data_IF_368286807144
#
_entry.id   IF_368286807144
#
_cell.length_a   1.000
_cell.length_b   1.000
_cell.length_c   1.000
_cell.angle_alpha   90.00
_cell.angle_beta   90.00
_cell.angle_gamma   90.00
#
_symmetry.space_group_name_H-M   'P 1'
#
loop_
_entity.id
_entity.type
_entity.pdbx_description
1 polymer ?
#
# COMPACT_ATOMS: atom_id res chain seq x y z
N UNK A 1 1.27 45.63 6.35
CA UNK A 1 0.73 44.62 5.92
C UNK A 1 2.32 43.98 5.17
N UNK A 2 2.55 42.55 5.90
CA UNK A 2 3.71 42.00 5.38
C UNK A 2 3.01 40.49 5.33
N UNK A 3 2.83 40.19 4.42
CA UNK A 3 1.95 38.60 4.59
C UNK A 3 3.23 37.47 4.55
N UNK A 4 3.72 36.63 6.05
CA UNK A 4 3.76 35.36 6.34
C UNK A 4 3.78 34.64 5.39
N UNK A 5 4.27 34.05 4.46
CA UNK A 5 4.02 32.43 4.05
C UNK A 5 4.40 31.03 5.06
N UNK A 6 3.94 30.34 5.51
CA UNK A 6 4.01 29.38 6.04
C UNK A 6 4.67 28.49 4.98
N UNK A 7 5.71 28.01 4.68
CA UNK A 7 6.02 26.89 3.86
C UNK A 7 5.88 25.56 4.77
N UNK A 8 4.89 24.88 4.24
CA UNK A 8 5.08 22.98 5.16
C UNK A 8 5.89 22.09 4.28
N UNK A 9 7.46 22.19 4.59
CA UNK A 9 8.20 21.11 4.19
C UNK A 9 7.56 19.68 4.74
N UNK A 10 6.76 19.30 3.85
CA UNK A 10 6.57 17.53 3.66
C UNK A 10 7.92 16.83 3.22
N UNK A 11 8.52 16.44 4.35
CA UNK A 11 9.49 15.73 4.75
C UNK A 11 9.01 13.96 3.62
N UNK A 12 9.26 14.29 2.76
CA UNK A 12 9.43 12.27 2.24
C UNK A 12 10.61 12.35 2.92
N UNK A 13 10.41 11.07 3.70
CA UNK A 13 11.34 9.84 4.15
C UNK A 13 11.45 9.07 2.83
N UNK A 14 12.50 9.59 2.38
CA UNK A 14 13.43 8.50 1.55
C UNK A 14 14.11 7.37 2.61
N UNK A 15 13.81 6.21 2.58
CA UNK A 15 14.16 5.21 3.27
C UNK A 15 16.17 4.92 2.35
N UNK A 16 16.81 5.48 2.43
CA UNK A 16 18.07 5.13 1.44
C UNK A 16 18.66 3.67 2.05
N UNK A 17 18.03 1.97 2.33
CA UNK A 17 18.90 1.30 3.12
C UNK A 17 20.56 1.11 2.26
N UNK A 18 21.59 1.26 3.44
CA UNK A 18 22.83 0.78 2.98
C UNK A 18 22.87 -0.50 2.88
N UNK A 19 23.23 -1.45 2.59
CA UNK A 19 23.73 -2.89 2.42
C UNK A 19 24.13 -3.62 3.57
N UNK A 20 23.12 -3.89 4.38
CA UNK A 20 23.21 -5.28 4.99
C UNK A 20 23.06 -6.42 4.34
N UNK A 21 23.65 -7.13 4.59
CA UNK A 21 24.14 -9.13 4.03
C UNK A 21 22.52 -9.54 3.38
N UNK A 22 22.38 -8.74 1.71
CA UNK A 22 21.41 -8.60 0.93
C UNK A 22 21.16 -10.47 0.85
N UNK A 23 20.38 -10.87 0.84
CA UNK A 23 19.52 -11.99 -0.21
C UNK A 23 19.43 -11.08 -1.18
N UNK A 24 20.18 -12.10 -2.35
CA UNK A 24 20.41 -12.10 -3.68
C UNK A 24 18.26 -12.07 -3.89
N UNK A 25 17.90 -11.21 -4.40
CA UNK A 25 16.12 -11.29 -5.04
C UNK A 25 16.37 -12.56 -6.47
N UNK A 26 15.91 -13.27 -6.68
CA UNK A 26 15.40 -14.40 -7.35
C UNK A 26 15.48 -13.20 -9.07
N UNK A 27 15.95 -14.11 -10.15
CA UNK A 27 16.00 -13.46 -11.28
C UNK A 27 14.33 -13.56 -11.67
N UNK A 28 13.84 -12.65 -12.38
CA UNK A 28 12.17 -12.58 -12.55
C UNK A 28 12.02 -12.18 -14.14
N UNK A 29 11.12 -13.46 -14.79
CA UNK A 29 11.22 -13.13 -16.24
C UNK A 29 10.00 -12.10 -15.88
N UNK A 30 9.96 -11.07 -16.34
CA UNK A 30 9.19 -9.84 -16.20
C UNK A 30 9.90 -8.52 -16.33
N UNK A 31 8.85 -7.44 -17.35
CA UNK A 31 9.53 -5.95 -17.60
C UNK A 31 10.23 -5.49 -16.28
N UNK A 32 8.53 -5.46 -15.54
CA UNK A 32 8.99 -4.68 -13.87
C UNK A 32 8.35 -5.69 -12.73
N UNK A 33 8.95 -5.41 -12.02
CA UNK A 33 8.13 -6.00 -10.71
C UNK A 33 8.56 -5.56 -9.44
N UNK A 34 7.56 -5.92 -8.42
CA UNK A 34 8.53 -5.26 -6.69
C UNK A 34 7.45 -6.08 -6.03
N UNK A 35 8.24 -6.75 -4.98
CA UNK A 35 7.95 -7.49 -3.41
C UNK A 35 7.50 -6.13 -2.48
N UNK A 36 6.61 -6.02 -1.90
CA UNK A 36 5.87 -5.24 -0.72
C UNK A 36 5.59 -6.25 0.58
N UNK A 37 6.29 -5.82 1.32
CA UNK A 37 5.60 -6.32 2.66
C UNK A 37 4.72 -5.36 3.49
N UNK A 38 3.58 -6.03 2.74
CA UNK A 38 2.08 -4.71 3.71
C UNK A 38 2.06 -4.74 5.20
N UNK A 39 2.76 -5.82 5.99
CA UNK A 39 2.36 -5.81 7.10
C UNK A 39 3.55 -4.54 7.41
N UNK A 40 4.99 -4.76 7.16
CA UNK A 40 5.61 -3.13 8.06
C UNK A 40 5.44 -2.03 6.72
N UNK A 41 5.07 -2.08 5.42
CA UNK A 41 5.02 -1.42 4.32
C UNK A 41 6.37 -1.21 4.11
N UNK A 42 7.49 -1.89 4.08
CA UNK A 42 8.73 -1.91 3.29
C UNK A 42 8.53 -2.94 2.10
N UNK A 43 9.16 -2.54 1.28
CA UNK A 43 9.59 -2.96 -0.38
C UNK A 43 10.84 -3.52 0.10
N UNK A 44 10.48 -4.81 -0.24
CA UNK A 44 11.82 -6.25 0.10
C UNK A 44 12.70 -6.04 -1.04
N UNK A 45 12.13 -6.17 -2.66
CA UNK A 45 12.93 -5.94 -3.49
C UNK A 45 12.02 -5.84 -4.70
N UNK A 46 12.60 -5.27 -5.85
CA UNK A 46 12.19 -4.88 -7.15
C UNK A 46 13.07 -4.54 -7.86
N UNK A 47 12.85 -4.30 -9.01
CA UNK A 47 13.18 -4.11 -10.70
C UNK A 47 12.34 -3.02 -11.01
N UNK A 48 12.99 -1.67 -11.61
CA UNK A 48 11.99 -0.89 -12.46
C UNK A 48 10.83 -0.64 -12.12
N UNK A 49 10.88 -0.50 -11.07
CA UNK A 49 9.11 -0.43 -10.19
C UNK A 49 8.82 0.78 -11.04
N UNK A 50 9.31 2.14 -11.35
CA UNK A 50 8.82 3.63 -11.78
C UNK A 50 8.67 3.09 -13.25
N UNK A 51 8.87 2.16 -13.79
CA UNK A 51 8.79 1.61 -14.94
C UNK A 51 7.30 2.86 -15.83
N UNK A 52 7.30 3.22 -16.54
CA UNK A 52 5.71 3.12 -17.02
C UNK A 52 4.93 2.12 -17.77
N UNK A 53 3.77 1.11 -17.43
CA UNK A 53 3.62 -0.06 -18.39
C UNK A 53 2.07 0.04 -18.30
N UNK A 54 1.74 -0.28 -19.44
CA UNK A 54 -0.23 -0.31 -19.50
C UNK A 54 -0.80 -1.74 -18.74
N UNK A 55 -1.61 -0.97 -17.68
CA UNK A 55 -2.05 -1.82 -16.72
C UNK A 55 -3.08 -2.77 -16.59
N UNK A 56 -3.50 -3.13 -18.16
CA UNK A 56 -4.24 -3.87 -18.54
C UNK A 56 -5.89 -3.63 -17.85
N UNK A 57 -5.83 -4.82 -17.46
CA UNK A 57 -7.24 -5.40 -16.62
C UNK A 57 -6.88 -5.18 -15.06
N UNK A 58 -5.45 -4.59 -14.30
CA UNK A 58 -5.00 -4.26 -13.19
C UNK A 58 -6.14 -2.74 -13.07
N UNK A 59 -6.08 -1.70 -14.16
CA UNK A 59 -7.43 -0.89 -13.97
C UNK A 59 -8.30 -1.10 -12.96
N UNK A 60 -9.26 -2.52 -12.92
CA UNK A 60 -9.81 -3.01 -12.08
C UNK A 60 -10.06 -2.84 -10.74
N UNK A 61 -8.77 -2.70 -9.99
CA UNK A 61 -8.53 -2.54 -8.77
C UNK A 61 -9.14 -1.25 -8.35
N UNK A 62 -8.32 -0.44 -9.28
CA UNK A 62 -9.10 0.97 -8.79
C UNK A 62 -10.74 0.82 -9.03
N UNK A 63 -11.12 0.95 -10.31
CA UNK A 63 -12.49 0.47 -10.35
C UNK A 63 -12.99 -0.18 -9.21
N UNK A 64 -12.98 -1.04 -8.61
CA UNK A 64 -13.04 -1.47 -7.16
C UNK A 64 -13.23 -0.71 -5.90
N UNK A 65 -12.49 0.10 -5.88
CA UNK A 65 -11.75 0.81 -5.03
C UNK A 65 -12.76 1.72 -4.80
N UNK A 66 -13.28 2.39 -5.95
CA UNK A 66 -13.85 3.81 -5.99
C UNK A 66 -15.16 3.09 -5.65
N UNK A 67 -15.56 2.21 -6.53
CA UNK A 67 -17.07 1.13 -6.34
C UNK A 67 -17.41 1.35 -4.42
N UNK A 68 -15.88 0.24 -3.64
CA UNK A 68 -15.62 0.00 -2.17
C UNK A 68 -15.79 1.65 -1.34
N UNK A 69 -15.52 2.13 -2.04
CA UNK A 69 -15.88 4.05 -1.17
C UNK A 69 -16.76 4.30 -1.13
N UNK A 70 -17.86 3.97 -2.64
CA UNK A 70 -18.85 4.61 -2.60
C UNK A 70 -20.02 3.89 -2.00
N UNK A 71 -20.06 2.65 -1.49
CA UNK A 71 -20.69 1.87 -0.94
C UNK A 71 -20.17 2.06 0.33
N UNK A 72 -19.68 2.30 0.92
CA UNK A 72 -18.58 2.86 2.16
C UNK A 72 -19.75 3.99 2.62
N UNK A 73 -19.27 4.94 1.93
CA UNK A 73 -20.23 6.53 1.60
C UNK A 73 -21.53 6.55 2.07
N UNK A 74 -22.37 5.41 1.42
CA UNK A 74 -23.58 5.26 1.57
C UNK A 74 -24.43 5.56 0.19
N UNK A 75 -23.55 5.90 -0.71
CA UNK A 75 -23.97 6.56 -2.42
C UNK A 75 -24.43 5.20 -3.33
N UNK A 76 -24.08 4.01 -2.43
CA UNK A 76 -24.24 2.84 -3.66
C UNK A 76 -24.24 1.64 -2.49
N UNK A 77 -25.50 0.57 -2.94
CA UNK A 77 -25.80 -0.39 -2.12
C UNK A 77 -25.51 -1.53 -2.74
N UNK A 78 -25.10 -2.79 -1.75
CA UNK A 78 -24.60 -3.94 -2.99
C UNK A 78 -25.80 -4.90 -3.19
N UNK A 79 -26.99 -4.54 -2.62
CA UNK A 79 -28.13 -5.16 -3.55
C UNK A 79 -28.62 -4.38 -4.27
N UNK A 80 -28.16 -3.14 -4.75
CA UNK A 80 -29.29 -1.98 -5.35
C UNK A 80 -28.85 -2.52 -7.03
N UNK A 81 -29.80 -2.67 -7.63
CA UNK A 81 -30.53 -3.25 -9.06
C UNK A 81 -29.76 -1.82 -10.05
N UNK A 82 -28.82 -2.30 -10.88
CA UNK A 82 -27.89 -1.20 -11.92
C UNK A 82 -28.53 -1.56 -12.82
N UNK A 83 -29.24 -0.54 -13.93
CA UNK A 83 -29.36 -0.93 -15.12
C UNK A 83 -28.25 -0.39 -16.16
N UNK A 84 -28.33 -1.55 -16.72
CA UNK A 84 -26.91 -1.57 -17.86
C UNK A 84 -27.31 -1.13 -18.60
N UNK A 85 -26.14 -0.05 -19.31
CA UNK A 85 -26.34 0.81 -20.61
C UNK A 85 -25.86 -0.25 -21.87
N UNK A 86 -26.26 0.66 -22.99
CA UNK A 86 -26.29 0.05 -24.51
C UNK A 86 -24.48 0.13 -24.38
N UNK A 87 -23.93 1.06 -23.34
CA UNK A 87 -22.24 1.57 -23.39
C UNK A 87 -21.54 0.36 -22.73
N UNK A 88 -21.73 -0.12 -21.70
CA UNK A 88 -21.60 -1.27 -21.26
C UNK A 88 -21.93 -2.63 -21.29
N UNK A 89 -22.68 -2.55 -22.67
CA UNK A 89 -23.09 -4.00 -23.32
C UNK A 89 -22.41 -4.18 -24.30
N UNK A 90 -22.07 -2.87 -24.97
CA UNK A 90 -21.10 -2.77 -26.43
C UNK A 90 -19.82 -2.78 -26.39
N UNK A 91 -18.92 -2.85 -24.69
CA UNK A 91 -17.65 -3.19 -25.16
C UNK A 91 -16.67 -3.90 -25.95
N UNK A 92 -15.87 -4.11 -26.25
CA UNK A 92 -15.05 -4.72 -27.41
C UNK A 92 -15.52 -5.93 -26.79
N UNK A 93 -16.49 -6.83 -28.22
CA UNK A 93 -16.59 -8.22 -28.01
C UNK A 93 -15.92 -9.50 -27.74
N UNK A 94 -14.30 -8.85 -28.09
CA UNK A 94 -13.60 -9.70 -27.89
C UNK A 94 -12.28 -9.80 -26.49
N UNK A 95 -12.95 -8.75 -26.17
CA UNK A 95 -12.67 -8.86 -24.76
C UNK A 95 -13.54 -9.46 -23.22
N UNK A 96 -12.71 -9.29 -22.48
CA UNK A 96 -13.46 -10.58 -20.99
C UNK A 96 -14.93 -9.88 -20.89
N UNK A 97 -15.69 -10.30 -20.66
CA UNK A 97 -16.95 -9.92 -20.06
C UNK A 97 -18.03 -10.61 -19.11
N UNK A 98 -18.30 -9.84 -18.41
CA UNK A 98 -19.83 -10.76 -17.32
C UNK A 98 -20.79 -11.35 -18.28
N UNK A 99 -20.98 -10.76 -19.25
CA UNK A 99 -22.46 -10.73 -20.59
C UNK A 99 -23.50 -10.29 -19.47
N UNK A 100 -23.88 -9.20 -19.25
CA UNK A 100 -24.87 -8.34 -18.50
C UNK A 100 -25.80 -8.03 -20.15
N UNK A 101 -26.94 -7.94 -19.48
CA UNK A 101 -28.24 -7.47 -20.82
C UNK A 101 -28.42 -6.37 -20.00
N UNK A 102 -28.33 -4.73 -21.41
CA UNK A 102 -29.20 -4.38 -21.17
C UNK A 102 -31.21 -3.93 -20.58
N UNK A 103 -31.41 -4.97 -21.23
CA UNK A 103 -32.94 -5.08 -20.78
C UNK A 103 -33.39 -6.21 -19.22
N UNK A 104 -31.97 -5.76 -18.53
CA UNK A 104 -31.87 -6.98 -17.05
C UNK A 104 -31.08 -6.02 -16.42
N UNK A 105 -31.51 -5.55 -14.84
CA UNK A 105 -30.70 -4.63 -14.16
C UNK A 105 -29.82 -5.92 -13.64
N UNK A 106 -29.09 -5.52 -12.88
CA UNK A 106 -27.90 -6.34 -12.21
C UNK A 106 -27.23 -5.57 -10.87
N UNK A 107 -27.52 -6.58 -9.80
CA UNK A 107 -26.95 -6.20 -8.39
C UNK A 107 -25.36 -5.92 -8.46
N UNK A 108 -25.39 -4.62 -7.20
CA UNK A 108 -23.99 -4.22 -7.25
C UNK A 108 -22.89 -5.37 -7.08
N UNK A 109 -23.31 -6.05 -6.06
CA UNK A 109 -22.38 -7.90 -5.67
C UNK A 109 -22.15 -7.93 -6.77
N UNK A 110 -23.44 -8.23 -7.74
CA UNK A 110 -22.71 -9.12 -8.93
C UNK A 110 -22.16 -8.51 -9.37
N UNK A 111 -22.15 -6.93 -9.88
CA UNK A 111 -21.50 -6.74 -10.75
C UNK A 111 -19.58 -6.34 -10.26
N UNK A 112 -19.93 -6.50 -8.95
CA UNK A 112 -18.49 -6.63 -8.29
C UNK A 112 -17.66 -7.90 -8.61
N UNK A 113 -18.54 -9.29 -7.94
CA UNK A 113 -18.21 -10.22 -8.50
C UNK A 113 -17.25 -10.60 -9.71
N UNK A 114 -18.24 -10.02 -10.92
CA UNK A 114 -18.34 -10.16 -12.49
C UNK A 114 -16.90 -9.50 -12.75
N UNK A 115 -16.56 -8.19 -12.12
CA UNK A 115 -15.35 -7.30 -11.97
C UNK A 115 -13.77 -7.95 -11.83
N UNK A 116 -14.33 -8.59 -10.57
CA UNK A 116 -12.66 -9.32 -9.68
C UNK A 116 -12.61 -10.42 -10.59
N UNK A 117 -13.80 -11.43 -10.17
CA UNK A 117 -13.55 -12.67 -10.56
C UNK A 117 -13.11 -12.81 -12.54
N UNK A 118 -14.77 -12.30 -13.07
CA UNK A 118 -14.08 -12.61 -14.42
C UNK A 118 -13.34 -11.81 -15.13
N UNK A 119 -13.02 -10.52 -15.07
CA UNK A 119 -12.64 -9.48 -15.35
C UNK A 119 -13.31 -8.96 -16.22
N UNK A 120 -14.97 -8.46 -16.11
CA UNK A 120 -15.67 -8.43 -16.77
C UNK A 120 -15.39 -6.85 -17.29
N UNK A 121 -15.70 -6.30 -18.37
CA UNK A 121 -14.99 -4.58 -19.23
C UNK A 121 -16.47 -4.02 -18.96
N UNK A 122 -17.78 -4.85 -19.51
CA UNK A 122 -18.73 -4.53 -19.09
C UNK A 122 -19.40 -3.91 -17.76
N UNK A 123 -19.08 -4.96 -16.49
CA UNK A 123 -19.23 -4.83 -15.69
C UNK A 123 -18.29 -3.36 -14.91
N UNK A 124 -17.12 -3.49 -15.08
CA UNK A 124 -16.54 -2.19 -14.85
C UNK A 124 -17.15 -0.67 -15.51
N UNK A 125 -17.62 -0.78 -16.73
CA UNK A 125 -18.65 0.53 -17.34
C UNK A 125 -19.81 0.80 -16.39
N UNK A 126 -21.02 -0.51 -16.34
CA UNK A 126 -21.85 -0.56 -15.49
C UNK A 126 -21.35 -0.24 -13.83
N UNK A 127 -20.63 -0.34 -13.74
CA UNK A 127 -19.85 -0.51 -11.89
C UNK A 127 -20.02 1.72 -12.25
N UNK A 128 -18.96 2.01 -13.12
CA UNK A 128 -18.26 3.47 -13.22
C UNK A 128 -19.71 4.48 -13.47
N UNK A 129 -20.16 4.06 -14.21
CA UNK A 129 -21.50 4.52 -14.68
C UNK A 129 -22.79 4.59 -13.46
N UNK A 130 -22.84 3.53 -12.77
CA UNK A 130 -23.48 3.45 -11.10
C UNK A 130 -22.85 4.34 -9.92
N UNK A 131 -21.80 4.72 -10.25
CA UNK A 131 -20.73 5.17 -9.02
C UNK A 131 -20.85 7.00 -9.59
N UNK A 132 -21.12 7.21 -10.97
CA UNK A 132 -20.65 8.62 -11.24
C UNK A 132 -21.32 9.17 -12.31
N UNK A 133 -22.36 8.34 -12.17
CA UNK A 133 -23.32 8.66 -13.53
C UNK A 133 -22.93 8.16 -15.04
N UNK A 134 -21.11 8.38 -15.47
CA UNK A 134 -20.92 8.55 -17.07
C UNK A 134 -19.40 7.55 -16.31
N UNK A 135 -18.95 7.20 -17.46
CA UNK A 135 -17.28 6.47 -17.55
C UNK A 135 -16.00 7.83 -17.51
N UNK A 136 -16.73 8.79 -17.90
CA UNK A 136 -15.54 9.75 -17.93
C UNK A 136 -15.44 10.58 -17.35
N UNK A 137 -16.78 11.07 -16.49
CA UNK A 137 -16.91 11.63 -15.06
C UNK A 137 -15.80 10.55 -13.70
N UNK A 138 -16.14 9.19 -14.04
CA UNK A 138 -15.91 8.14 -13.17
C UNK A 138 -13.76 8.41 -13.37
N UNK A 139 -13.76 8.10 -14.96
CA UNK A 139 -11.97 8.33 -14.77
C UNK A 139 -11.30 9.72 -14.08
N UNK A 140 -12.21 10.79 -14.26
CA UNK A 140 -11.92 11.94 -13.25
C UNK A 140 -11.65 11.50 -12.12
N UNK A 141 -12.21 10.68 -11.16
CA UNK A 141 -12.74 10.25 -9.63
C UNK A 141 -11.33 9.02 -9.58
N UNK A 142 -11.16 8.84 -10.46
CA UNK A 142 -10.02 7.37 -10.62
C UNK A 142 -8.67 8.29 -10.71
N UNK A 143 -8.24 8.90 -11.29
CA UNK A 143 -7.24 9.86 -11.52
C UNK A 143 -7.19 11.02 -10.06
N UNK A 144 -7.75 11.60 -9.63
CA UNK A 144 -8.01 12.10 -7.99
C UNK A 144 -7.70 11.33 -7.20
N UNK A 145 -7.84 10.51 -7.54
CA UNK A 145 -7.81 9.20 -6.02
C UNK A 145 -6.58 8.60 -6.19
N UNK A 146 -6.14 8.33 -7.38
CA UNK A 146 -4.30 8.23 -7.90
C UNK A 146 -3.89 8.81 -7.08
N UNK A 147 -3.91 10.15 -7.29
CA UNK A 147 -2.97 11.53 -7.34
C UNK A 147 -3.48 11.66 -5.42
N UNK A 148 -4.08 11.02 -5.00
CA UNK A 148 -4.77 11.55 -3.32
C UNK A 148 -4.03 10.11 -2.40
N UNK A 149 -3.93 9.31 -3.03
CA UNK A 149 -2.85 7.85 -2.50
C UNK A 149 -1.57 8.37 -2.87
N UNK A 150 -1.09 9.31 -3.63
CA UNK A 150 0.43 9.13 -3.72
C UNK A 150 1.13 8.61 -4.98
N UNK A 151 0.29 8.06 -6.00
CA UNK A 151 0.40 7.29 -7.41
C UNK A 151 0.69 8.25 -8.31
N UNK A 152 2.40 8.53 -8.51
CA UNK A 152 2.99 9.56 -8.68
C UNK A 152 3.00 9.43 -10.48
N UNK A 153 3.09 8.57 -11.04
CA UNK A 153 3.51 7.95 -11.99
C UNK A 153 2.19 6.78 -13.03
N UNK A 154 0.66 7.08 -12.42
CA UNK A 154 -0.45 6.43 -13.02
C UNK A 154 -0.90 7.58 -13.34
N UNK A 155 -1.50 6.93 -14.50
CA UNK A 155 -2.78 7.59 -15.43
C UNK A 155 -3.88 7.18 -16.05
N UNK A 156 -5.26 7.17 -15.00
CA UNK A 156 -6.51 5.58 -15.76
C UNK A 156 -7.14 6.54 -17.24
N UNK A 157 -7.30 5.51 -18.41
CA UNK A 157 -8.06 6.51 -19.15
C UNK A 157 -9.66 6.06 -19.52
N UNK A 158 -10.02 5.00 -18.97
CA UNK A 158 -11.08 3.97 -18.89
C UNK A 158 -11.18 3.42 -17.24
N UNK A 159 -11.97 2.72 -17.56
CA UNK A 159 -12.56 2.20 -15.70
C UNK A 159 -12.18 0.41 -15.97
N UNK A 160 -11.49 -0.30 -17.15
CA UNK A 160 -11.74 -1.78 -17.69
C UNK A 160 -10.19 -1.42 -17.70
N UNK A 161 -9.30 -0.96 -18.00
CA UNK A 161 -7.70 -1.11 -18.75
C UNK A 161 -7.89 -1.69 -20.19
N UNK A 162 -8.72 -1.54 -21.06
CA UNK A 162 -8.08 -1.45 -22.79
C UNK A 162 -7.74 -0.51 -22.93
N UNK A 163 -6.73 -0.75 -23.98
CA UNK A 163 -5.63 0.02 -24.34
C UNK A 163 -5.79 1.17 -24.44
N UNK A 164 -4.67 2.17 -23.76
CA UNK A 164 -4.82 3.52 -24.46
C UNK A 164 -3.63 4.21 -24.12
N UNK A 165 -3.06 5.58 -24.92
CA UNK A 165 -1.53 5.73 -24.81
C UNK A 165 -1.86 6.60 -23.36
N UNK A 166 -3.10 7.17 -22.61
CA UNK A 166 -3.09 8.05 -21.35
C UNK A 166 -3.37 6.74 -20.53
N UNK A 167 -3.58 5.82 -20.67
CA UNK A 167 -3.68 4.39 -19.54
C UNK A 167 -1.77 3.91 -19.27
N UNK A 168 -1.23 4.38 -17.69
CA UNK A 168 -0.38 3.77 -17.84
C UNK A 168 0.00 3.97 -16.15
N UNK A 169 0.63 2.78 -15.41
CA UNK A 169 1.31 2.93 -14.09
C UNK A 169 2.16 2.06 -13.71
N UNK A 170 2.75 1.67 -12.74
CA UNK A 170 3.94 0.99 -12.38
C UNK A 170 3.52 0.45 -11.29
N UNK A 171 4.65 -0.71 -11.30
CA UNK A 171 4.95 -1.41 -10.41
C UNK A 171 4.89 -0.96 -8.34
N UNK A 172 5.21 0.23 -8.32
CA UNK A 172 5.32 1.06 -7.12
C UNK A 172 3.92 1.35 -6.78
N UNK A 173 3.74 2.12 -7.80
CA UNK A 173 2.08 2.88 -7.57
C UNK A 173 0.69 1.56 -7.54
N UNK A 174 0.83 0.62 -8.42
CA UNK A 174 0.06 -0.73 -8.67
C UNK A 174 0.21 -1.22 -6.83
N UNK A 175 1.05 -1.20 -6.71
CA UNK A 175 1.69 -1.93 -4.80
C UNK A 175 0.92 -1.08 -3.65
N UNK A 176 1.04 0.07 -4.12
CA UNK A 176 0.20 1.49 -3.51
C UNK A 176 -1.39 0.76 -3.41
N UNK A 177 -1.98 0.73 -4.29
CA UNK A 177 -3.35 0.58 -5.01
C UNK A 177 -3.48 -0.72 -3.94
N UNK A 178 -3.04 -1.85 -4.40
CA UNK A 178 -3.11 -2.86 -3.84
C UNK A 178 -3.27 -3.09 -2.27
N UNK A 179 -2.38 -2.09 -1.76
CA UNK A 179 -1.73 -2.15 0.12
C UNK A 179 -3.23 -1.31 0.48
N UNK A 180 -3.77 -0.42 -0.35
CA UNK A 180 -5.40 0.21 0.04
C UNK A 180 -6.23 -0.25 -0.29
N UNK A 181 -6.62 -1.36 -1.26
CA UNK A 181 -7.59 -1.94 -1.39
C UNK A 181 -8.14 -2.97 0.51
N UNK A 182 -6.75 -3.44 0.62
CA UNK A 182 -6.84 -4.16 1.40
C UNK A 182 -6.84 -4.02 3.27
N UNK A 183 -5.94 -2.60 2.94
CA UNK A 183 -6.14 -2.06 4.55
C UNK A 183 -7.57 -1.19 4.51
N UNK A 184 -8.24 -0.63 3.37
CA UNK A 184 -9.08 0.50 3.63
C UNK A 184 -10.58 -0.47 3.38
N UNK A 185 -10.80 -1.21 2.85
CA UNK A 185 -12.15 -2.58 2.59
C UNK A 185 -11.45 -3.77 2.37
N UNK A 186 -11.35 -4.14 3.67
CA UNK A 186 -10.87 -5.79 4.25
C UNK A 186 -12.01 -6.61 3.67
N UNK A 187 -13.18 -6.34 3.95
CA UNK A 187 -14.80 -6.91 4.18
C UNK A 187 -14.49 -7.24 2.38
N UNK A 188 -14.51 -6.01 1.71
CA UNK A 188 -14.64 -6.81 -0.04
C UNK A 188 -13.57 -6.92 -0.57
N UNK A 189 -12.68 -7.06 -0.19
CA UNK A 189 -11.41 -7.43 -0.48
C UNK A 189 -11.28 -9.35 -0.64
N UNK A 190 -12.34 -9.89 -0.10
CA UNK A 190 -12.48 -11.03 0.35
C UNK A 190 -13.06 -11.55 -1.49
N UNK A 191 -13.70 -10.37 -2.20
CA UNK A 191 -14.36 -11.18 -3.55
C UNK A 191 -13.03 -11.52 -4.46
N UNK A 192 -11.89 -10.96 -4.16
CA UNK A 192 -10.29 -11.43 -4.59
C UNK A 192 -10.17 -13.10 -4.52
N UNK A 193 -10.16 -13.63 -3.54
CA UNK A 193 -9.96 -15.12 -3.31
C UNK A 193 -11.44 -15.97 -4.06
N UNK A 194 -12.52 -15.65 -4.28
CA UNK A 194 -13.94 -16.11 -4.79
C UNK A 194 -12.95 -16.90 -6.33
N UNK A 195 -13.35 -18.43 -6.08
CA UNK A 195 -12.47 -19.15 -7.34
C UNK A 195 -12.84 -19.29 -8.77
N UNK A 196 -14.58 -19.08 -8.46
CA UNK A 196 -15.55 -18.84 -9.52
C UNK A 196 -16.65 -18.34 -9.78
N UNK A 197 -17.35 -17.59 -10.26
CA UNK A 197 -19.03 -16.60 -10.00
C UNK A 197 -19.35 -16.97 -11.23
N UNK A 198 -20.91 -17.22 -11.04
CA UNK A 198 -22.08 -18.11 -11.89
C UNK A 198 -22.89 -16.92 -12.23
N UNK A 199 -22.82 -16.04 -13.23
CA UNK A 199 -24.01 -14.96 -13.49
C UNK A 199 -24.68 -15.70 -14.51
N UNK A 200 -25.86 -15.18 -14.48
CA UNK A 200 -26.55 -15.57 -16.47
C UNK A 200 -26.43 -17.03 -16.53
N UNK A 201 -26.55 -18.49 -15.57
CA UNK A 201 -26.19 -19.54 -15.69
C UNK A 201 -24.82 -19.81 -16.77
N UNK A 202 -24.44 -18.69 -16.97
CA UNK A 202 -22.72 -18.79 -16.93
C UNK A 202 -21.61 -18.60 -15.62
N UNK A 203 -20.61 -20.14 -15.61
CA UNK A 203 -20.14 -19.85 -14.77
C UNK A 203 -18.37 -19.99 -15.23
N UNK A 204 -17.76 -18.57 -14.70
CA UNK A 204 -16.23 -18.25 -15.30
C UNK A 204 -15.66 -18.86 -13.77
N UNK A 205 -14.31 -18.82 -14.27
CA UNK A 205 -13.37 -19.27 -13.04
C UNK A 205 -12.09 -17.89 -12.67
N UNK A 206 -12.12 -17.29 -11.53
CA UNK A 206 -11.14 -16.47 -11.55
C UNK A 206 -9.89 -16.77 -12.08
N UNK A 207 -9.34 -15.40 -13.03
CA UNK A 207 -8.27 -15.87 -13.39
C UNK A 207 -7.13 -15.87 -12.78
N UNK A 208 -6.76 -15.05 -11.38
CA UNK A 208 -5.54 -16.08 -10.67
C UNK A 208 -5.61 -17.21 -10.19
N UNK A 209 -4.69 -18.15 -11.44
CA UNK A 209 -4.78 -19.12 -11.08
C UNK A 209 -3.86 -19.36 -9.68
N UNK A 210 -2.84 -18.40 -8.89
CA UNK A 210 -2.62 -18.65 -7.65
C UNK A 210 -3.08 -19.24 -6.37
N UNK A 211 -4.48 -19.17 -6.56
CA UNK A 211 -6.01 -19.18 -5.87
C UNK A 211 -6.13 -20.68 -5.73
N UNK A 212 -5.49 -21.56 -6.61
CA UNK A 212 -5.47 -22.87 -6.44
C UNK A 212 -3.99 -23.52 -6.03
N UNK A 213 -2.94 -22.96 -6.36
CA UNK A 213 -1.66 -23.19 -6.44
C UNK A 213 -1.46 -23.04 -5.09
N UNK A 214 -1.47 -21.73 -4.20
CA UNK A 214 -1.21 -21.78 -2.74
C UNK A 214 -2.40 -21.71 -2.29
N UNK A 215 -2.62 -22.31 -1.19
CA UNK A 215 -4.11 -21.81 -0.28
C UNK A 215 -3.36 -20.65 0.83
N UNK A 216 -2.88 -20.13 0.64
CA UNK A 216 -1.85 -18.76 1.25
C UNK A 216 -2.50 -17.90 0.68
N UNK A 217 -2.43 -17.95 -0.80
CA UNK A 217 -3.19 -16.43 -2.06
C UNK A 217 -4.42 -16.30 -1.31
N UNK A 218 -4.60 -15.03 -1.48
CA UNK A 218 -6.28 -14.66 -1.02
C UNK A 218 -6.34 -13.15 -2.11
N UNK A 219 -5.83 -12.81 -3.47
CA UNK A 219 -6.10 -12.23 -4.17
C UNK A 219 -4.87 -11.56 -4.91
N UNK A 220 -5.26 -11.33 -5.77
CA UNK A 220 -5.60 -10.17 -6.46
C UNK A 220 -6.34 -9.95 -7.52
N UNK A 221 -5.47 -9.42 -8.86
CA UNK A 221 -5.69 -9.41 -9.95
C UNK A 221 -4.73 -9.73 -11.42
N UNK A 222 -5.47 -10.23 -12.23
CA UNK A 222 -4.50 -10.34 -13.40
C UNK A 222 -4.95 -9.40 -14.33
N UNK A 223 -3.98 -9.36 -15.45
CA UNK A 223 -3.95 -8.24 -16.55
C UNK A 223 -3.03 -8.83 -17.52
N UNK A 224 -4.02 -8.44 -19.59
CA UNK A 224 -3.38 -8.88 -20.14
C UNK A 224 -3.85 -7.81 -21.45
N UNK A 225 -2.87 -7.36 -22.34
CA UNK A 225 -2.67 -6.81 -23.69
C UNK A 225 -1.39 -7.53 -24.13
N UNK A 226 -1.49 -7.26 -25.42
CA UNK A 226 -0.39 -7.28 -26.54
C UNK A 226 1.00 -6.14 -25.96
N UNK A 227 0.58 -4.83 -25.72
CA UNK A 227 1.53 -3.97 -25.34
C UNK A 227 1.61 -3.52 -23.91
N UNK A 228 1.16 -4.97 -23.18
CA UNK A 228 1.39 -4.65 -21.56
C UNK A 228 2.00 -5.91 -21.18
N UNK A 229 1.75 -7.27 -22.07
CA UNK A 229 2.10 -8.67 -21.61
C UNK A 229 1.35 -9.26 -20.79
N UNK A 230 1.86 -10.00 -19.86
CA UNK A 230 1.04 -10.67 -18.46
C UNK A 230 1.48 -10.16 -17.67
N UNK A 231 0.31 -9.31 -16.88
CA UNK A 231 0.56 -9.13 -15.59
C UNK A 231 -0.31 -9.25 -14.39
N UNK A 232 0.42 -9.22 -13.29
CA UNK A 232 -0.09 -9.98 -12.35
C UNK A 232 -0.02 -8.81 -10.91
N UNK A 233 -1.12 -8.93 -10.13
CA UNK A 233 -0.77 -8.94 -8.70
C UNK A 233 -1.43 -9.93 -7.33
N UNK A 234 -0.44 -10.14 -6.67
CA UNK A 234 -0.74 -11.28 -6.34
C UNK A 234 -0.60 -10.67 -4.64
N UNK A 235 -1.54 -11.14 -3.35
CA UNK A 235 -1.04 -10.96 -2.47
C UNK A 235 -1.23 -12.51 -1.29
N UNK A 236 -0.86 -12.66 -0.75
CA UNK A 236 -0.30 -13.97 0.48
C UNK A 236 -0.21 -13.62 1.73
N UNK A 237 -1.31 -14.47 2.95
CA UNK A 237 -0.54 -14.10 4.15
C UNK A 237 -0.42 -15.34 4.84
N UNK A 238 0.92 -15.10 5.40
CA UNK A 238 1.47 -16.35 6.02
C UNK A 238 2.08 -16.40 7.01
N UNK A 239 2.05 -17.67 8.12
CA UNK A 239 3.04 -17.41 9.19
C UNK A 239 4.21 -16.40 9.22
N UNK A 240 4.54 -15.94 10.28
CA UNK A 240 5.65 -15.19 10.49
C UNK A 240 6.31 -15.92 11.73
N UNK A 241 6.61 -16.73 11.73
CA UNK A 241 7.72 -17.37 13.22
C UNK A 241 6.45 -16.98 14.40
N UNK A 242 6.97 -16.26 15.85
CA UNK A 242 6.30 -16.04 16.38
C UNK A 242 5.39 -14.51 16.72
N UNK A 243 6.13 -13.92 15.93
CA UNK A 243 5.10 -12.77 15.20
C UNK A 243 3.64 -12.42 14.48
N UNK A 244 2.86 -13.72 14.41
CA UNK A 244 1.98 -13.76 14.56
C UNK A 244 2.09 -14.03 12.73
N UNK A 245 1.28 -13.20 12.14
CA UNK A 245 0.88 -13.73 10.60
C UNK A 245 1.36 -12.07 9.45
N UNK A 246 2.02 -12.18 8.00
CA UNK A 246 2.46 -11.35 7.24
C UNK A 246 1.81 -11.29 5.81
N UNK A 247 1.63 -10.24 5.90
CA UNK A 247 1.30 -10.32 4.33
C UNK A 247 2.13 -10.22 3.23
N UNK A 248 2.58 -10.80 2.03
CA UNK A 248 3.23 -9.95 1.06
C UNK A 248 2.38 -10.14 -0.20
N UNK A 249 2.38 -8.33 -0.68
CA UNK A 249 2.35 -7.93 -2.12
C UNK A 249 3.15 -8.50 -3.20
N UNK A 250 2.92 -8.88 -4.23
CA UNK A 250 3.81 -8.94 -5.62
C UNK A 250 3.12 -8.54 -6.10
N UNK A 251 3.63 -7.62 -7.44
CA UNK A 251 3.45 -6.83 -8.54
C UNK A 251 4.09 -7.12 -9.75
N UNK A 252 3.75 -7.96 -10.67
CA UNK A 252 5.13 -8.40 -11.60
C UNK A 252 3.79 -8.12 -13.23
N UNK A 253 4.88 -7.50 -14.09
CA UNK A 253 4.27 -6.67 -15.27
C UNK A 253 5.18 -6.81 -16.59
N UNK A 254 4.35 -7.34 -17.30
CA UNK A 254 4.92 -7.60 -18.27
C UNK A 254 5.86 -9.35 -18.83
N UNK A 255 4.86 -10.25 -18.48
CA UNK A 255 6.14 -11.32 -18.76
C UNK A 255 5.39 -12.00 -20.00
N UNK A 256 5.71 -12.91 -20.52
CA UNK A 256 5.79 -13.57 -21.92
C UNK A 256 4.53 -14.28 -21.88
N UNK A 257 4.13 -15.05 -20.84
CA UNK A 257 2.86 -16.04 -21.09
C UNK A 257 2.15 -15.96 -19.27
N UNK A 258 0.71 -16.81 -19.71
CA UNK A 258 -0.29 -16.51 -18.48
C UNK A 258 0.51 -17.40 -17.52
N UNK A 259 1.40 -18.39 -17.76
CA UNK A 259 1.87 -19.77 -17.04
C UNK A 259 3.14 -18.92 -16.29
N UNK A 260 3.80 -17.99 -16.63
CA UNK A 260 5.06 -17.43 -16.87
C UNK A 260 4.65 -16.14 -15.42
N UNK A 261 3.34 -15.49 -15.61
CA UNK A 261 2.95 -14.62 -14.13
C UNK A 261 2.70 -15.09 -13.04
N UNK A 262 2.07 -16.05 -13.42
CA UNK A 262 2.03 -16.94 -12.38
C UNK A 262 2.95 -17.40 -11.48
N UNK A 263 3.80 -18.19 -11.72
CA UNK A 263 5.59 -18.82 -11.87
C UNK A 263 6.10 -18.01 -11.07
N UNK A 264 6.16 -16.52 -11.66
CA UNK A 264 7.17 -15.62 -11.34
C UNK A 264 6.61 -14.95 -10.00
N UNK A 265 5.25 -14.69 -9.90
CA UNK A 265 4.29 -14.30 -9.14
C UNK A 265 4.69 -15.23 -7.66
N UNK A 266 4.20 -16.31 -8.10
CA UNK A 266 4.80 -17.48 -6.59
C UNK A 266 6.24 -17.67 -6.26
N UNK A 267 6.96 -17.19 -7.66
CA UNK A 267 8.73 -17.48 -6.89
C UNK A 267 8.85 -16.11 -6.06
N UNK A 268 8.44 -14.79 -6.17
CA UNK A 268 8.62 -13.90 -5.40
C UNK A 268 8.17 -13.56 -4.45
N UNK A 269 6.67 -14.48 -3.77
CA UNK A 269 5.80 -14.69 -3.16
C UNK A 269 6.82 -15.53 -1.85
N UNK A 270 7.25 -16.78 -2.38
CA UNK A 270 7.90 -18.01 -2.02
C UNK A 270 9.37 -17.77 -1.10
N UNK A 271 9.81 -16.61 -2.21
CA UNK A 271 11.33 -16.41 -1.91
C UNK A 271 11.29 -15.08 -0.38
N UNK A 272 10.07 -14.54 -0.62
CA UNK A 272 10.12 -13.39 0.64
C UNK A 272 9.60 -14.04 1.58
N UNK A 273 8.61 -14.63 1.54
CA UNK A 273 8.49 -15.97 3.14
C UNK A 273 9.53 -16.62 3.44
N UNK A 274 10.30 -16.88 2.68
CA UNK A 274 11.46 -17.99 3.15
C UNK A 274 12.51 -17.09 3.22
N UNK A 275 13.01 -16.13 3.36
CA UNK A 275 14.23 -15.10 3.50
C UNK A 275 13.73 -13.92 4.46
N UNK A 276 12.77 -13.78 5.06
CA UNK A 276 12.40 -12.22 5.49
C UNK A 276 11.45 -12.41 6.53
N UNK A 277 11.58 -11.92 7.85
CA UNK A 277 10.68 -12.09 8.80
C UNK A 277 10.14 -10.22 8.93
N UNK A 278 9.16 -10.22 9.30
CA UNK A 278 8.68 -9.02 10.36
C UNK A 278 8.49 -8.97 11.83
N UNK A 279 9.25 -8.09 11.99
CA UNK A 279 9.12 -7.72 13.36
C UNK A 279 9.22 -6.47 14.31
N UNK A 280 8.37 -6.49 15.14
CA UNK A 280 7.93 -5.21 15.72
C UNK A 280 9.15 -5.09 16.64
N UNK A 281 9.67 -3.66 16.47
CA UNK A 281 10.92 -3.43 16.91
C UNK A 281 10.45 -2.30 18.55
N UNK A 282 8.89 -1.77 18.22
CA UNK A 282 8.73 -0.84 19.59
C UNK A 282 7.12 -0.52 18.72
N UNK A 283 6.18 -0.88 19.94
CA UNK A 283 4.68 -0.64 19.62
C UNK A 283 4.33 1.04 19.66
N UNK A 284 3.20 1.39 19.56
CA UNK A 284 2.30 2.80 19.53
C UNK A 284 2.63 3.16 20.77
N UNK A 285 3.12 3.99 21.51
CA UNK A 285 3.41 4.82 22.41
C UNK A 285 4.36 4.15 23.37
N UNK A 286 5.26 3.59 23.26
CA UNK A 286 6.36 2.67 23.99
C UNK A 286 7.33 3.70 24.10
N UNK A 287 7.86 3.98 25.29
CA UNK A 287 8.79 5.11 25.38
C UNK A 287 9.82 4.04 25.19
N UNK A 288 10.99 4.84 24.40
CA UNK A 288 12.12 4.50 24.05
C UNK A 288 13.25 4.31 25.53
N UNK A 289 13.01 6.20 25.71
CA UNK A 289 13.85 6.46 26.80
C UNK A 289 12.83 7.87 27.70
N UNK A 290 13.35 8.20 28.63
CA UNK A 290 12.64 9.45 29.34
C UNK A 290 13.57 10.29 29.48
N UNK A 291 14.36 10.75 28.66
CA UNK A 291 15.72 11.83 28.97
C UNK A 291 15.12 13.30 29.84
N UNK A 292 16.10 13.76 30.08
CA UNK A 292 16.11 15.05 31.32
C UNK A 292 15.45 16.02 29.99
N UNK A 293 14.45 16.79 30.42
CA UNK A 293 13.91 18.37 29.53
C UNK A 293 14.68 19.65 30.29
N UNK A 294 15.07 20.49 29.89
CA UNK A 294 15.50 22.20 30.36
C UNK A 294 14.40 22.73 30.38
N UNK A 295 14.46 23.63 31.45
CA UNK A 295 13.38 24.69 31.03
C UNK A 295 11.86 24.59 31.33
N UNK A 296 11.20 23.04 31.15
CA UNK A 296 10.14 22.60 31.27
C UNK A 296 9.64 22.39 32.74
N UNK A 297 8.22 22.73 32.42
CA UNK A 297 7.17 22.33 33.66
C UNK A 297 6.91 21.14 34.14
N UNK A 298 8.33 20.06 33.51
CA UNK A 298 8.28 18.83 33.98
C UNK A 298 10.00 18.66 33.44
N UNK A 299 10.72 17.49 34.35
CA UNK A 299 11.89 17.35 34.10
C UNK A 299 12.77 16.47 32.95
N UNK A 300 11.33 15.60 32.78
CA UNK A 300 11.52 14.66 32.14
C UNK A 300 10.61 14.37 30.45
N UNK A 301 10.85 14.00 29.78
CA UNK A 301 10.02 13.79 28.19
C UNK A 301 10.17 12.57 27.94
N UNK A 302 8.98 11.53 27.60
CA UNK A 302 8.80 10.44 27.42
C UNK A 302 9.75 10.19 25.40
N UNK A 303 10.00 9.97 25.25
CA UNK A 303 10.23 9.95 23.77
C UNK A 303 10.31 8.58 23.06
N UNK A 304 9.73 8.50 21.51
CA UNK A 304 9.42 7.08 20.91
C UNK A 304 8.57 7.68 20.24
N UNK A 305 7.46 6.35 19.59
CA UNK A 305 6.72 6.43 18.54
C UNK A 305 5.19 6.94 18.36
N UNK A 306 4.54 6.84 17.15
CA UNK A 306 3.02 7.20 17.15
C UNK A 306 2.52 6.40 16.76
N UNK A 307 2.95 5.43 15.99
CA UNK A 307 2.67 3.72 15.12
C UNK A 307 3.36 2.86 15.66
N UNK A 308 2.89 1.44 15.45
CA UNK A 308 3.91 0.52 15.72
C UNK A 308 5.01 0.39 14.73
N UNK A 309 6.21 0.14 15.47
CA UNK A 309 7.71 0.12 14.61
C UNK A 309 7.67 -1.54 14.35
N UNK A 310 7.10 -1.49 12.78
CA UNK A 310 7.33 -3.04 12.04
C UNK A 310 8.38 -2.97 11.28
N UNK A 311 9.56 -3.95 10.93
CA UNK A 311 10.04 -3.79 10.43
C UNK A 311 10.85 -5.14 9.50
N UNK A 312 10.57 -5.71 8.32
CA UNK A 312 11.03 -6.63 7.79
C UNK A 312 12.40 -6.33 7.28
N UNK A 313 13.37 -7.71 7.71
CA UNK A 313 14.31 -8.13 7.91
C UNK A 313 14.76 -9.62 7.24
N UNK A 314 15.94 -9.79 6.74
CA UNK A 314 16.43 -11.03 6.35
C UNK A 314 16.52 -12.18 7.76
N UNK A 315 15.90 -13.03 7.16
CA UNK A 315 15.56 -14.08 8.95
C UNK A 315 17.41 -13.97 9.66
N UNK A 316 17.50 -14.06 10.65
CA UNK A 316 17.96 -13.83 11.70
C UNK A 316 18.66 -12.70 12.37
N UNK A 317 18.02 -11.76 11.34
CA UNK A 317 19.29 -10.30 11.28
C UNK A 317 18.37 -9.72 12.62
N UNK A 318 17.33 -9.48 12.85
CA UNK A 318 16.42 -8.97 14.12
C UNK A 318 16.96 -9.19 15.35
N UNK A 319 17.88 -10.48 15.87
CA UNK A 319 18.47 -10.30 16.83
C UNK A 319 19.80 -9.83 17.10
N UNK A 320 20.58 -9.23 16.08
CA UNK A 320 21.63 -9.08 15.50
C UNK A 320 21.08 -7.27 15.90
N UNK A 321 20.13 -6.56 15.63
CA UNK A 321 20.05 -5.70 15.56
C UNK A 321 20.31 -4.47 16.94
N UNK A 322 20.81 -3.64 16.79
CA UNK A 322 21.13 -2.44 17.88
C UNK A 322 20.59 -1.07 17.59
N UNK A 323 19.95 -0.77 19.01
CA UNK A 323 19.43 0.45 18.65
C UNK A 323 20.35 1.47 18.86
N UNK A 324 20.98 2.33 18.40
CA UNK A 324 21.26 3.73 18.50
C UNK A 324 20.40 5.12 18.46
N UNK A 325 20.45 5.57 19.16
CA UNK A 325 19.58 6.98 19.46
C UNK A 325 20.55 8.12 19.28
N UNK A 326 20.08 8.94 17.99
CA UNK A 326 20.66 10.18 17.46
C UNK A 326 20.19 11.35 18.26
N UNK A 327 20.69 12.20 18.60
CA UNK A 327 19.73 13.46 19.19
C UNK A 327 20.67 14.45 19.51
N UNK A 328 20.31 15.78 19.22
CA UNK A 328 20.48 17.12 20.01
C UNK A 328 20.47 17.49 21.06
N UNK A 329 21.41 17.48 22.27
CA UNK A 329 21.60 17.41 23.82
C UNK A 329 21.93 18.89 24.01
N UNK A 330 21.30 19.74 24.77
CA UNK A 330 20.28 19.35 25.76
C UNK A 330 19.12 19.17 24.96
N UNK A 331 18.03 18.80 25.73
CA UNK A 331 16.55 18.71 25.62
C UNK A 331 16.32 20.23 26.56
N UNK A 332 15.62 21.38 25.29
CA UNK A 332 14.58 22.49 26.00
C UNK A 332 13.62 22.80 25.78
N UNK A 333 12.93 23.04 26.78
CA UNK A 333 11.22 23.05 26.64
C UNK A 333 11.09 24.90 25.83
N UNK A 334 10.08 24.68 25.14
CA UNK A 334 8.62 23.97 24.83
C UNK A 334 9.15 23.28 24.02
N UNK A 335 8.59 21.44 24.72
CA UNK A 335 8.47 20.77 23.88
C UNK A 335 6.96 20.03 23.35
N UNK A 336 6.30 20.71 22.01
CA UNK A 336 5.29 20.04 21.12
C UNK A 336 4.93 18.68 21.49
N UNK A 337 3.64 18.15 21.97
CA UNK A 337 3.46 16.67 21.24
C UNK A 337 3.83 15.97 19.95
N UNK A 338 4.02 15.14 19.72
CA UNK A 338 4.88 14.53 18.56
C UNK A 338 5.73 15.16 17.83
N UNK A 339 5.80 16.85 18.44
CA UNK A 339 7.79 17.06 17.81
C UNK A 339 8.80 16.22 17.77
N UNK A 340 9.25 16.32 16.63
CA UNK A 340 10.73 15.67 16.47
C UNK A 340 11.59 15.81 17.67
N UNK A 341 11.97 14.85 18.24
CA UNK A 341 13.38 14.82 19.28
C UNK A 341 14.67 14.34 19.36
N UNK A 342 14.43 13.31 17.37
CA UNK A 342 15.91 12.62 17.48
C UNK A 342 16.12 11.42 16.43
N UNK A 343 16.96 10.73 16.33
CA UNK A 343 16.37 9.79 15.03
C UNK A 343 16.93 8.69 15.77
N UNK A 344 16.28 7.36 15.75
CA UNK A 344 16.81 6.13 15.90
C UNK A 344 17.27 5.49 14.64
N UNK A 345 18.36 5.12 15.18
CA UNK A 345 19.18 4.25 13.66
C UNK A 345 19.04 2.74 14.11
N UNK A 346 18.76 2.36 13.89
CA UNK A 346 19.22 0.36 14.03
C UNK A 346 20.32 -0.13 13.33
N UNK A 347 21.19 -0.84 14.13
CA UNK A 347 22.51 -0.81 13.59
C UNK A 347 22.65 -2.49 13.47
N UNK A 348 23.01 -2.99 12.63
CA UNK A 348 23.55 -4.09 11.84
C UNK A 348 24.83 -4.27 11.87
N UNK A 349 25.64 -4.92 12.58
CA UNK A 349 27.51 -5.29 12.12
C UNK A 349 27.86 -3.89 12.04
N UNK A 350 27.52 -3.33 12.90
CA UNK A 350 28.04 -1.36 13.02
C UNK A 350 27.72 -0.30 11.97
N UNK A 351 26.93 -1.06 10.89
CA UNK A 351 26.54 -0.24 9.76
C UNK A 351 24.64 0.60 10.11
N UNK A 352 24.58 1.08 9.96
CA UNK A 352 22.80 1.90 9.96
C UNK A 352 22.10 1.24 9.02
N UNK A 353 20.94 -0.10 9.16
CA UNK A 353 19.96 -0.77 8.79
C UNK A 353 18.62 0.84 8.34
N UNK A 354 18.32 1.23 9.55
CA UNK A 354 17.10 1.77 9.68
C UNK A 354 17.00 3.00 10.06
N UNK A 355 16.78 4.09 9.64
CA UNK A 355 16.51 5.35 10.86
C UNK A 355 15.18 5.24 10.78
N UNK A 356 14.52 5.94 12.19
CA UNK A 356 13.17 6.31 12.71
C UNK A 356 13.77 7.26 13.25
N UNK A 357 12.65 8.46 12.93
CA UNK A 357 12.02 9.76 13.73
C UNK A 357 11.92 9.61 14.94
N UNK A 358 12.13 9.50 16.11
CA UNK A 358 11.49 9.88 17.70
C UNK A 358 11.07 11.51 17.43
N UNK A 359 10.02 10.56 18.25
CA UNK A 359 8.91 11.87 18.74
C UNK A 359 8.62 11.80 19.86
N UNK A 360 8.36 13.29 20.74
CA UNK A 360 7.72 13.38 22.28
C UNK A 360 6.45 12.72 22.03
N UNK A 361 6.35 12.07 23.26
CA UNK A 361 4.83 11.21 23.68
C UNK A 361 4.33 12.25 24.07
N UNK A 362 4.64 12.96 24.54
CA UNK A 362 4.42 13.89 25.68
C UNK A 362 4.40 15.75 25.31
N UNK A 363 3.47 16.69 26.02
CA UNK A 363 3.93 18.24 25.32
C UNK A 363 4.55 18.24 27.33
N UNK A 364 6.15 19.55 26.94
CA UNK A 364 6.26 20.05 27.72
C UNK A 364 6.55 21.30 27.71
N UNK A 365 5.55 21.64 28.33
CA UNK A 365 5.23 23.58 28.21
C UNK A 365 6.65 23.61 29.11
N UNK A 366 6.49 25.39 28.98
CA UNK A 366 7.91 25.85 29.48
C UNK A 366 7.57 25.81 31.37
N UNK A 367 8.57 25.70 32.06
CA UNK A 367 8.56 26.10 33.54
C UNK A 367 8.13 27.44 33.60
N UNK A 368 7.77 27.99 34.85
CA UNK A 368 7.91 29.10 35.85
C UNK A 368 9.23 29.96 35.37
N UNK A 369 9.20 31.45 35.50
CA UNK A 369 10.06 31.91 35.59
C UNK A 369 11.46 31.77 36.28
N UNK A 370 11.07 31.25 37.67
CA UNK A 370 12.17 30.83 38.68
C UNK A 370 12.83 29.22 37.83
N UNK A 371 12.05 28.78 37.72
CA UNK A 371 12.05 27.39 36.95
C UNK A 371 13.42 27.49 35.90
N UNK A 372 13.04 28.49 34.81
CA UNK A 372 13.85 28.59 33.82
C UNK A 372 15.24 29.19 34.36
N UNK A 373 14.89 30.28 35.49
CA UNK A 373 16.54 30.97 35.47
C UNK A 373 17.08 29.61 36.31
N UNK A 374 17.03 28.94 37.43
CA UNK A 374 17.57 27.70 37.89
C UNK A 374 17.96 27.14 36.88
N UNK A 375 17.40 26.59 35.79
CA UNK A 375 18.08 25.61 35.19
C UNK A 375 18.88 26.78 34.05
N UNK A 376 18.70 27.94 33.64
CA UNK A 376 20.23 28.17 33.08
C UNK A 376 20.57 29.02 33.80
N UNK A 377 21.15 28.73 35.14
CA UNK A 377 22.32 28.79 35.98
C UNK A 377 22.89 27.41 35.81
N UNK A 378 21.95 26.19 35.70
CA UNK A 378 22.76 24.95 36.16
C UNK A 378 23.28 24.50 34.41
N UNK A 379 22.83 25.03 33.96
CA UNK A 379 23.44 25.15 32.25
C UNK A 379 25.03 25.58 32.41
N UNK A 380 25.08 26.69 32.27
CA UNK A 380 26.33 26.90 32.67
C UNK A 380 26.83 26.54 33.24
N UNK A 381 27.15 25.57 34.26
CA UNK A 381 27.61 24.81 35.16
C UNK A 381 28.58 23.35 34.30
N UNK A 382 26.95 22.96 33.63
CA UNK A 382 28.08 21.98 32.96
C UNK A 382 28.05 21.75 31.48
N UNK A 383 28.51 22.80 31.46
CA UNK A 383 29.56 23.26 29.86
C UNK A 383 30.42 21.78 29.63
#
# INVERSE_FOLDING_TARGET
MKKLFAALAASVLLLTGAAAQTVPAPTIAARSWLLLDATSGQVIASQDPTARIEPASLVKIMTAYLTFAAIRDKKLELEQMVTVSERAWKVDPSSSKMFIDPATPVKVDDLLHGLMVQSGNDAAVALAEAVAGDEATFVVLMNREAVRMGMKDTRFANAHGLPSPDNFSTAQDLSILAKRVIADFPQFYKIDSVKSFTYNKITQPNRNRLLWLDPTVDGMKTGHTEAAGYCMIASARRPNGSAGVRRLISVVLGTNSDQARTQESQKLLNWGFQNFDTVRLYAKGQAIQSPHVWKGSQNTVKIGFTSDVLVTVPKGVAARMKPVLERKDPLVAPLALNSKVGTLKMMVDGKPMLELPVVALEEVPLATIFGRAWDSMRLWFNK
#
